data_IF_623033763537
#
_entry.id   IF_623033763537
#
_cell.length_a   1.000
_cell.length_b   1.000
_cell.length_c   1.000
_cell.angle_alpha   90.00
_cell.angle_beta   90.00
_cell.angle_gamma   90.00
#
_symmetry.space_group_name_H-M   'P 1'
#
loop_
_entity.id
_entity.type
_entity.pdbx_description
1 polymer ?
#
# COMPACT_ATOMS: atom_id res chain seq x y z
N UNK A 1 -1.99 0.04 0.14
CA UNK A 1 -3.41 0.38 -0.26
C UNK A 1 -4.12 -0.76 -0.46
N UNK A 2 -5.29 -0.63 0.32
CA UNK A 2 -6.12 -2.03 0.23
C UNK A 2 -7.53 -1.21 -1.02
N UNK A 3 -8.52 -2.41 -1.76
CA UNK A 3 -9.49 -1.98 -2.30
C UNK A 3 -10.39 -3.17 -2.11
N UNK A 4 -11.34 -2.56 -1.34
CA UNK A 4 -11.96 -3.59 -0.27
C UNK A 4 -13.49 -3.82 -1.55
N UNK A 5 -13.91 -4.85 -1.50
CA UNK A 5 -14.85 -5.66 -2.39
C UNK A 5 -16.23 -5.28 -2.28
N UNK A 6 -16.94 -4.50 -3.13
CA UNK A 6 -18.07 -4.28 -3.14
C UNK A 6 -19.20 -4.87 -2.30
N UNK A 7 -19.26 -3.47 -1.12
CA UNK A 7 -20.18 -4.02 0.02
C UNK A 7 -19.69 -4.99 0.94
N UNK A 8 -18.13 -4.95 1.58
CA UNK A 8 -17.11 -5.14 2.54
C UNK A 8 -16.71 -3.73 3.05
N UNK A 9 -16.81 -3.65 4.44
CA UNK A 9 -16.36 -2.77 5.26
C UNK A 9 -15.16 -3.15 6.02
N UNK A 10 -13.68 -2.88 6.21
CA UNK A 10 -13.22 -3.89 6.97
C UNK A 10 -12.18 -2.20 7.44
N UNK A 11 -11.86 -2.23 8.76
CA UNK A 11 -10.81 -1.63 9.30
C UNK A 11 -8.96 -1.88 9.21
N UNK A 12 -8.08 -0.82 9.01
CA UNK A 12 -6.82 -0.38 9.41
C UNK A 12 -6.44 -2.10 10.37
N UNK A 13 -7.13 -1.63 11.27
CA UNK A 13 -7.18 -3.00 12.71
C UNK A 13 -7.60 -4.29 12.17
N UNK A 14 -8.47 -4.69 11.67
CA UNK A 14 -9.35 -5.56 11.13
C UNK A 14 -8.05 -6.57 10.26
N UNK A 15 -7.14 -5.69 9.10
CA UNK A 15 -6.35 -5.71 8.17
C UNK A 15 -5.33 -6.55 8.89
N UNK A 16 -4.82 -5.54 10.14
CA UNK A 16 -3.44 -5.55 10.88
C UNK A 16 -3.56 -6.96 11.63
N UNK A 17 -4.48 -7.70 12.07
CA UNK A 17 -5.58 -8.30 12.73
C UNK A 17 -5.09 -9.82 12.26
N UNK A 18 -5.68 -10.09 10.96
CA UNK A 18 -5.72 -10.56 9.51
C UNK A 18 -3.94 -10.83 9.28
N UNK A 19 -3.56 -9.57 9.21
CA UNK A 19 -1.95 -10.22 8.60
C UNK A 19 -1.15 -10.79 9.70
N UNK A 20 -1.37 -10.89 10.86
CA UNK A 20 -0.62 -10.65 12.49
C UNK A 20 -0.07 -12.27 12.32
N UNK A 21 -0.88 -13.32 12.02
CA UNK A 21 -0.59 -14.51 12.13
C UNK A 21 0.10 -15.42 10.45
N UNK A 22 -0.27 -14.43 9.93
CA UNK A 22 0.45 -15.06 8.77
C UNK A 22 1.41 -14.13 7.63
N UNK A 23 1.96 -13.33 8.64
CA UNK A 23 3.33 -12.72 8.06
C UNK A 23 4.24 -12.04 9.19
N UNK A 24 5.76 -11.86 9.26
CA UNK A 24 6.56 -11.98 10.40
C UNK A 24 6.07 -10.14 10.17
N UNK A 25 6.59 -9.63 11.79
CA UNK A 25 6.57 -8.33 11.71
C UNK A 25 7.56 -7.08 11.34
N UNK A 26 8.31 -7.83 10.34
CA UNK A 26 9.28 -6.92 9.20
C UNK A 26 8.29 -6.77 8.10
N UNK A 27 7.47 -7.79 8.18
CA UNK A 27 6.56 -7.58 6.95
C UNK A 27 5.62 -6.86 6.76
N UNK A 28 4.91 -6.34 8.06
CA UNK A 28 3.79 -5.72 8.45
C UNK A 28 3.87 -4.27 8.19
N UNK A 29 2.76 -3.37 6.93
CA UNK A 29 2.43 -2.48 6.40
C UNK A 29 2.87 -1.35 7.73
N UNK A 30 3.31 -0.45 7.51
CA UNK A 30 3.71 0.82 8.79
C UNK A 30 1.91 1.81 8.46
N UNK A 31 1.75 2.01 7.29
CA UNK A 31 0.80 2.57 6.25
C UNK A 31 -0.20 1.70 5.74
N UNK A 32 -1.96 1.93 6.39
CA UNK A 32 -2.84 1.24 5.44
C UNK A 32 -3.64 2.29 4.77
N UNK A 33 -4.31 2.16 3.80
CA UNK A 33 -5.05 3.37 3.30
C UNK A 33 -5.41 2.58 2.14
N UNK A 34 -7.51 2.87 2.32
CA UNK A 34 -8.36 2.02 1.72
C UNK A 34 -8.22 3.10 0.79
N UNK A 35 -8.97 2.93 -0.91
CA UNK A 35 -8.94 3.24 -1.97
C UNK A 35 -9.66 2.44 -2.60
N UNK A 36 -10.87 3.24 -2.84
CA UNK A 36 -11.48 2.55 -4.52
C UNK A 36 -11.29 2.39 -6.02
N UNK A 37 -10.02 2.77 -5.97
CA UNK A 37 -8.63 2.08 -7.10
C UNK A 37 -7.42 2.06 -6.76
N UNK A 38 -7.05 0.58 -6.61
CA UNK A 38 -5.63 1.08 -6.35
C UNK A 38 -4.90 1.24 -8.00
N UNK A 39 -3.91 2.43 -7.27
CA UNK A 39 -2.84 3.02 -8.26
C UNK A 39 -2.29 1.87 -9.45
N UNK A 40 -3.16 1.76 -10.51
CA UNK A 40 -2.18 0.54 -11.75
C UNK A 40 -0.93 1.61 -12.11
N UNK A 41 0.40 1.39 -11.56
CA UNK A 41 1.57 1.39 -12.34
C UNK A 41 1.39 0.18 -12.86
N UNK A 42 2.20 0.25 -14.33
CA UNK A 42 2.36 -0.66 -14.94
C UNK A 42 3.17 -2.18 -15.00
N UNK A 43 3.55 -2.20 -13.80
CA UNK A 43 3.99 -3.37 -12.85
C UNK A 43 3.39 -3.72 -11.71
N UNK A 44 3.05 -4.68 -11.42
CA UNK A 44 2.98 -5.05 -10.06
C UNK A 44 4.20 -4.87 -8.84
N UNK A 45 5.02 -3.44 -9.18
CA UNK A 45 6.32 -3.95 -8.21
C UNK A 45 5.63 -2.20 -8.00
N UNK A 46 6.44 -2.04 -6.70
CA UNK A 46 6.40 -0.45 -6.34
C UNK A 46 7.75 -0.11 -6.80
N UNK A 47 7.82 1.11 -7.69
CA UNK A 47 8.79 1.85 -8.26
C UNK A 47 9.35 2.67 -7.66
N UNK A 48 10.04 1.97 -6.88
CA UNK A 48 11.06 3.17 -5.57
C UNK A 48 11.86 4.10 -6.90
N UNK A 49 12.28 4.32 -8.24
CA UNK A 49 13.13 4.44 -9.34
C UNK A 49 12.40 5.79 -9.77
N UNK A 50 10.73 5.84 -9.50
CA UNK A 50 9.69 7.22 -9.65
C UNK A 50 10.02 8.10 -8.84
N UNK A 51 10.00 7.90 -7.59
CA UNK A 51 10.19 9.04 -6.34
C UNK A 51 11.55 9.44 -6.25
N UNK A 52 12.97 8.87 -6.78
CA UNK A 52 13.77 9.31 -6.69
C UNK A 52 14.26 10.76 -7.62
N UNK A 53 13.71 10.17 -8.97
CA UNK A 53 13.34 11.26 -10.11
C UNK A 53 12.42 12.43 -9.86
N UNK A 54 11.46 12.37 -9.34
CA UNK A 54 10.73 13.62 -8.59
C UNK A 54 11.51 14.32 -7.80
N UNK A 55 11.75 13.91 -6.72
CA UNK A 55 12.74 14.57 -5.65
C UNK A 55 14.01 15.33 -6.61
N UNK A 56 14.40 14.63 -7.51
CA UNK A 56 15.65 15.34 -8.19
C UNK A 56 14.91 16.35 -9.17
N UNK A 57 13.99 16.73 -9.81
CA UNK A 57 13.45 17.57 -10.59
C UNK A 57 13.17 18.55 -9.57
N UNK A 58 12.88 18.44 -7.97
CA UNK A 58 12.28 19.71 -7.32
C UNK A 58 13.51 20.41 -6.90
N UNK A 59 14.85 20.11 -7.18
CA UNK A 59 15.85 20.84 -6.17
C UNK A 59 16.73 21.79 -7.33
N UNK A 60 16.03 21.51 -8.65
CA UNK A 60 16.69 22.63 -9.56
C UNK A 60 16.02 24.08 -9.94
#
# INVERSE_FOLDING_TARGET
>A
FIKLKSGMSATSADILKHLEPKISKIEMPSQIEFRDSLPKTMIGKLSKKELMAEEARKQA
#
